data_IF_085959226091
#
_entry.id   IF_085959226091
#
_cell.length_a   1.000
_cell.length_b   1.000
_cell.length_c   1.000
_cell.angle_alpha   90.00
_cell.angle_beta   90.00
_cell.angle_gamma   90.00
#
_symmetry.space_group_name_H-M   'P 1'
#
loop_
_entity.id
_entity.type
_entity.pdbx_description
1 polymer ?
#
# COMPACT_ATOMS: atom_id res chain seq x y z
N UNK A 1 -12.43 -22.88 -3.74
CA UNK A 1 -11.32 -21.56 -3.98
C UNK A 1 -11.94 -20.79 -5.16
N UNK A 2 -12.36 -21.23 -6.12
CA UNK A 2 -12.78 -20.18 -6.69
C UNK A 2 -13.84 -19.00 -6.61
N UNK A 3 -14.79 -19.01 -5.84
CA UNK A 3 -15.46 -17.71 -5.20
C UNK A 3 -14.35 -16.76 -4.46
N UNK A 4 -13.38 -17.06 -3.48
CA UNK A 4 -12.33 -16.71 -2.64
C UNK A 4 -11.72 -16.00 -3.96
N UNK A 5 -11.07 -16.47 -4.85
CA UNK A 5 -10.25 -16.02 -5.74
C UNK A 5 -11.01 -14.65 -6.56
N UNK A 6 -12.18 -15.21 -6.93
CA UNK A 6 -13.53 -13.99 -7.53
C UNK A 6 -12.99 -13.01 -6.66
N UNK A 7 -13.97 -12.89 -5.37
CA UNK A 7 -13.76 -12.29 -3.88
C UNK A 7 -12.46 -11.31 -4.18
N UNK A 8 -11.40 -12.00 -4.08
CA UNK A 8 -9.93 -10.69 -3.73
C UNK A 8 -9.78 -10.08 -5.01
N UNK A 9 -9.85 -10.69 -5.85
CA UNK A 9 -9.92 -9.90 -7.62
C UNK A 9 -10.27 -8.96 -7.22
N UNK A 10 -12.09 -8.82 -6.75
CA UNK A 10 -12.96 -7.65 -6.58
C UNK A 10 -12.45 -6.71 -5.59
N UNK A 11 -11.56 -7.14 -4.19
CA UNK A 11 -10.52 -6.84 -3.75
C UNK A 11 -10.04 -5.89 -4.00
N UNK A 12 -9.13 -6.42 -5.47
CA UNK A 12 -8.05 -5.36 -6.04
C UNK A 12 -8.83 -4.28 -6.67
N UNK A 13 -9.69 -4.85 -7.70
CA UNK A 13 -10.44 -3.86 -8.15
C UNK A 13 -11.30 -2.39 -7.54
N UNK A 14 -11.95 -2.96 -6.19
CA UNK A 14 -11.87 -1.77 -5.22
C UNK A 14 -10.47 -0.62 -4.63
N UNK A 15 -9.60 -1.61 -4.95
CA UNK A 15 -8.66 -0.13 -4.59
C UNK A 15 -8.04 0.26 -5.93
N UNK A 16 -8.16 -0.14 -6.97
CA UNK A 16 -7.61 0.20 -7.90
C UNK A 16 -8.93 1.57 -8.62
N UNK A 17 -10.17 1.34 -8.25
CA UNK A 17 -11.19 2.12 -8.38
C UNK A 17 -11.15 3.18 -7.42
N UNK A 18 -10.80 3.55 -6.26
CA UNK A 18 -10.26 4.66 -5.01
C UNK A 18 -9.18 5.39 -5.71
N UNK A 19 -8.19 4.98 -5.94
CA UNK A 19 -7.20 5.37 -6.88
C UNK A 19 -7.06 6.50 -8.20
N UNK A 20 -8.19 5.64 -8.87
CA UNK A 20 -8.50 6.08 -10.28
C UNK A 20 -9.62 6.98 -10.20
N UNK A 21 -10.65 6.64 -9.69
CA UNK A 21 -12.29 7.37 -9.78
C UNK A 21 -12.87 8.15 -8.73
N UNK A 22 -13.09 7.71 -7.75
CA UNK A 22 -13.39 7.98 -6.20
C UNK A 22 -12.28 9.33 -5.60
N UNK A 23 -10.63 9.27 -5.99
CA UNK A 23 -10.58 10.83 -5.76
C UNK A 23 -9.32 10.31 -4.55
N UNK A 24 -9.03 9.01 -4.52
CA UNK A 24 -8.67 8.36 -3.08
C UNK A 24 -8.84 8.89 -2.21
N UNK A 25 -9.78 8.14 -1.29
CA UNK A 25 -10.35 7.94 -0.40
C UNK A 25 -9.65 6.70 0.65
N UNK A 26 -8.23 6.93 0.33
CA UNK A 26 -7.65 5.35 1.02
C UNK A 26 -7.84 4.33 1.14
N UNK A 27 -8.66 4.00 0.54
CA UNK A 27 -9.15 2.25 0.67
C UNK A 27 -8.46 1.79 -0.10
N UNK A 28 -7.50 1.94 -1.05
CA UNK A 28 -6.38 1.48 -1.42
C UNK A 28 -5.42 1.02 -1.01
N UNK A 29 -5.25 1.36 0.53
CA UNK A 29 -4.24 1.11 1.28
C UNK A 29 -3.75 0.13 2.14
N UNK A 30 -2.86 -0.31 1.76
CA UNK A 30 -2.07 -2.02 2.34
C UNK A 30 -3.33 -2.69 3.49
N UNK A 31 -3.69 -1.50 4.67
CA UNK A 31 -4.24 -1.83 6.07
C UNK A 31 -5.70 -2.52 5.66
N UNK A 32 -6.34 -1.78 4.54
CA UNK A 32 -7.61 -1.44 4.26
C UNK A 32 -7.70 -3.11 3.41
N UNK A 33 -6.77 -3.32 2.03
CA UNK A 33 -7.19 -4.22 1.85
C UNK A 33 -6.84 -5.50 2.08
N UNK A 34 -5.74 -5.57 2.77
CA UNK A 34 -5.61 -6.86 3.66
C UNK A 34 -6.37 -7.52 4.46
N UNK A 35 -7.06 -6.08 5.36
CA UNK A 35 -8.17 -6.46 6.06
C UNK A 35 -9.50 -7.12 5.06
N UNK A 36 -9.90 -6.32 4.28
CA UNK A 36 -10.68 -6.93 3.22
C UNK A 36 -10.80 -8.22 2.75
N UNK A 37 -9.24 -8.87 2.19
CA UNK A 37 -8.76 -9.99 1.91
C UNK A 37 -8.81 -11.27 3.24
N UNK A 38 -8.43 -10.55 4.56
CA UNK A 38 -8.69 -11.79 5.38
C UNK A 38 -10.02 -11.49 5.43
N UNK A 39 -10.98 -10.57 5.07
CA UNK A 39 -12.45 -10.83 5.69
C UNK A 39 -13.35 -12.19 4.94
N UNK A 40 -12.27 -11.83 3.31
CA UNK A 40 -12.86 -12.63 2.53
C UNK A 40 -12.43 -14.47 2.49
N UNK A 41 -11.30 -13.92 3.65
CA UNK A 41 -10.73 -15.71 3.20
C UNK A 41 -10.95 -16.26 4.74
N UNK A 42 -11.99 -15.37 5.61
CA UNK A 42 -12.19 -16.22 7.20
C UNK A 42 -11.19 -15.96 8.02
N UNK A 43 -10.06 -14.95 7.94
CA UNK A 43 -9.69 -14.36 9.43
C UNK A 43 -9.10 -13.19 8.82
N UNK A 44 -9.86 -12.68 9.63
CA UNK A 44 -9.83 -10.89 9.78
C UNK A 44 -9.15 -10.73 10.63
N UNK A 45 -8.73 -10.77 11.46
CA UNK A 45 -7.54 -10.99 12.22
C UNK A 45 -5.96 -10.92 12.03
N UNK A 46 -6.13 -12.28 11.14
CA UNK A 46 -4.45 -12.22 10.26
C UNK A 46 -4.47 -10.68 9.17
N UNK A 47 -5.46 -10.59 8.38
CA UNK A 47 -5.53 -9.43 7.63
C UNK A 47 -4.96 -8.22 8.15
N UNK A 48 -5.62 -7.63 9.55
CA UNK A 48 -5.50 -6.80 10.15
C UNK A 48 -3.62 -6.57 10.65
N UNK A 49 -3.39 -7.38 10.78
CA UNK A 49 -1.84 -7.52 11.36
C UNK A 49 -1.18 -7.64 10.70
N UNK A 50 -1.36 -7.84 9.15
CA UNK A 50 -0.57 -8.02 7.91
C UNK A 50 -0.82 -6.87 7.35
N UNK A 51 -1.67 -6.37 7.24
CA UNK A 51 -2.72 -4.60 6.64
C UNK A 51 -1.57 -3.57 7.56
N UNK A 52 -1.61 -4.27 9.14
CA UNK A 52 -0.80 -2.92 9.41
C UNK A 52 0.67 -2.81 9.56
N UNK A 53 0.93 -3.82 9.04
CA UNK A 53 2.73 -4.24 9.12
C UNK A 53 3.07 -3.37 7.68
N UNK A 54 2.06 -3.96 6.47
CA UNK A 54 2.73 -3.92 5.30
C UNK A 54 2.31 -2.45 5.01
N UNK A 55 1.64 -1.52 5.85
CA UNK A 55 0.80 -0.46 5.55
C UNK A 55 2.59 0.66 6.02
N UNK A 56 2.88 -0.04 7.46
CA UNK A 56 4.08 1.09 7.83
C UNK A 56 5.30 0.68 6.41
N UNK A 57 5.53 -0.09 6.27
CA UNK A 57 6.49 -0.30 5.11
C UNK A 57 5.61 0.46 3.89
N UNK A 58 4.86 0.36 3.40
CA UNK A 58 4.49 1.14 2.34
C UNK A 58 4.18 3.09 2.48
N UNK A 59 4.38 3.39 3.90
CA UNK A 59 4.64 4.62 4.18
C UNK A 59 5.86 5.32 3.93
N UNK A 60 7.03 4.35 3.71
CA UNK A 60 8.26 5.03 3.64
C UNK A 60 8.28 5.06 2.02
N UNK A 61 7.30 4.61 1.33
CA UNK A 61 7.54 4.51 -0.36
C UNK A 61 7.27 5.38 -0.88
N UNK A 62 8.15 6.95 -1.44
CA UNK A 62 7.96 7.59 -1.64
C UNK A 62 7.92 8.01 -3.32
N UNK A 63 7.54 8.26 -3.92
CA UNK A 63 7.53 8.67 -5.64
C UNK A 63 8.68 9.03 -5.76
N UNK A 64 9.68 8.83 -6.52
CA UNK A 64 10.76 9.84 -6.83
C UNK A 64 11.14 10.00 -8.44
N UNK A 65 10.25 11.28 -8.71
CA UNK A 65 10.22 11.74 -10.68
C UNK A 65 9.53 10.98 -10.94
N UNK A 66 9.34 10.17 -12.28
CA UNK A 66 8.90 9.07 -13.39
C UNK A 66 9.23 7.28 -12.88
N UNK A 67 9.77 6.85 -11.29
CA UNK A 67 9.52 5.82 -10.70
C UNK A 67 8.94 5.88 -9.42
N UNK A 68 7.58 4.87 -10.15
CA UNK A 68 6.44 4.78 -9.22
C UNK A 68 6.90 4.09 -8.22
N UNK A 69 6.35 3.91 -7.01
CA UNK A 69 6.80 2.89 -5.62
C UNK A 69 6.49 1.52 -5.98
N UNK A 70 6.75 0.76 -5.40
CA UNK A 70 6.33 -0.57 -5.63
C UNK A 70 4.37 -0.83 -5.14
N UNK A 71 3.94 -1.50 -6.40
CA UNK A 71 2.12 -1.14 -6.21
C UNK A 71 1.87 -2.23 -4.89
N UNK A 72 1.38 -1.65 -4.18
CA UNK A 72 1.54 -2.10 -2.57
C UNK A 72 -0.09 -2.28 -2.66
N UNK A 73 -1.08 -2.64 -2.77
CA UNK A 73 -2.16 -2.66 -3.24
C UNK A 73 -2.14 -4.44 -4.09
N UNK A 74 -1.22 -4.79 -4.67
CA UNK A 74 -1.12 -6.12 -5.44
C UNK A 74 -0.35 -7.23 -4.04
N UNK A 75 0.97 -6.34 -3.30
CA UNK A 75 1.89 -7.10 -2.46
C UNK A 75 0.88 -7.56 -0.95
N UNK A 76 -0.08 -6.06 -1.16
CA UNK A 76 -0.92 -6.33 0.05
C UNK A 76 -1.91 -7.60 -0.26
N UNK A 77 -2.93 -7.64 -1.23
CA UNK A 77 -3.75 -8.65 -1.28
C UNK A 77 -3.01 -9.89 -1.58
N UNK A 78 -2.14 -10.08 -2.27
CA UNK A 78 -1.56 -11.45 -2.69
C UNK A 78 -0.60 -12.01 -1.46
N UNK A 79 0.22 -11.10 -0.66
CA UNK A 79 1.04 -11.45 0.28
C UNK A 79 -0.27 -12.15 1.91
N UNK A 80 -1.46 -11.47 1.86
CA UNK A 80 -2.31 -11.98 3.19
C UNK A 80 -3.09 -12.87 2.52
N UNK A 81 -3.69 -13.48 1.43
CA UNK A 81 -4.08 -14.61 0.80
C UNK A 81 -2.57 -15.43 1.18
N UNK A 82 -1.66 -15.48 0.46
CA UNK A 82 -0.66 -16.28 0.66
C UNK A 82 -0.63 -16.99 2.10
N UNK A 83 -0.49 -15.93 2.94
CA UNK A 83 -0.10 -16.46 4.79
C UNK A 83 -1.62 -16.88 5.08
N UNK A 84 -2.91 -16.68 4.96
CA UNK A 84 -3.94 -17.00 5.42
C UNK A 84 -4.02 -18.36 4.52
N UNK A 85 -3.83 -18.71 3.42
CA UNK A 85 -4.15 -19.87 2.39
C UNK A 85 -3.18 -20.94 2.79
N UNK A 86 -1.67 -20.78 3.05
CA UNK A 86 -0.31 -21.81 3.13
C UNK A 86 -0.92 -21.87 4.49
N UNK A 87 -0.79 -20.63 5.50
CA UNK A 87 -0.71 -20.72 6.99
C UNK A 87 0.50 -20.66 7.06
N UNK A 88 1.52 -19.57 6.10
CA UNK A 88 2.74 -18.73 6.51
C UNK A 88 2.41 -17.70 7.80
N UNK A 89 3.71 -17.95 8.46
CA UNK A 89 3.82 -16.74 9.19
C UNK A 89 3.65 -15.17 8.56
N UNK A 90 3.51 -14.46 9.28
CA UNK A 90 3.41 -13.26 9.22
C UNK A 90 4.55 -12.91 8.19
N UNK A 91 5.67 -13.35 8.70
CA UNK A 91 7.17 -12.60 8.12
C UNK A 91 7.30 -12.86 6.87
N UNK A 92 7.11 -14.01 6.51
CA UNK A 92 7.16 -14.64 5.46
C UNK A 92 6.57 -14.43 4.27
N UNK A 93 5.39 -14.31 4.92
CA UNK A 93 4.48 -12.84 4.03
C UNK A 93 4.83 -11.80 3.89
N UNK A 94 5.21 -10.82 4.45
CA UNK A 94 5.86 -9.61 4.65
C UNK A 94 7.15 -9.47 3.21
N UNK A 95 8.17 -10.53 3.51
CA UNK A 95 9.25 -10.71 2.37
C UNK A 95 8.67 -11.06 1.15
N UNK A 96 7.33 -11.78 0.73
CA UNK A 96 6.82 -11.78 -0.44
C UNK A 96 5.78 -10.46 -0.70
N UNK A 97 5.53 -9.77 -0.10
CA UNK A 97 4.63 -8.43 -0.28
C UNK A 97 5.09 -7.57 -1.25
N UNK A 98 7.17 -7.38 -0.98
CA UNK A 98 7.71 -6.38 -1.78
C UNK A 98 7.91 -6.73 -2.93
N UNK A 99 8.30 -7.61 -3.52
CA UNK A 99 8.60 -8.79 -4.87
C UNK A 99 7.34 -8.74 -5.56
N UNK A 100 6.28 -9.03 -5.13
CA UNK A 100 4.79 -9.12 -5.57
C UNK A 100 4.73 -7.46 -5.94
N UNK A 101 4.80 -6.39 -4.52
CA UNK A 101 4.31 -5.23 -5.06
C UNK A 101 5.57 -4.71 -6.50
N UNK A 102 6.51 -5.14 -6.19
CA UNK A 102 7.22 -4.98 -7.53
C UNK A 102 6.96 -5.15 -8.57
N UNK A 103 6.32 -6.66 -9.12
CA UNK A 103 5.68 -7.08 -10.34
C UNK A 103 4.63 -6.16 -10.60
N UNK A 104 3.87 -5.77 -9.50
CA UNK A 104 2.60 -5.24 -9.36
C UNK A 104 2.73 -3.51 -9.98
N UNK A 105 3.92 -3.29 -9.78
CA UNK A 105 4.46 -1.82 -10.54
C UNK A 105 5.02 -2.12 -11.22
N UNK A 106 5.27 -2.91 -12.07
CA UNK A 106 5.78 -2.83 -13.86
C UNK A 106 4.43 -3.51 -14.52
N UNK A 107 3.63 -3.86 -13.95
CA UNK A 107 2.39 -4.49 -14.82
C UNK A 107 1.32 -2.69 -14.38
N UNK A 108 1.32 -2.43 -13.91
CA UNK A 108 0.88 -0.65 -13.70
C UNK A 108 1.61 0.02 -14.53
N UNK A 109 3.07 -0.07 -14.73
CA UNK A 109 3.47 0.71 -15.98
C UNK A 109 2.79 0.35 -17.62
N UNK A 110 3.26 -0.98 -17.83
CA UNK A 110 2.38 -1.48 -18.76
C UNK A 110 0.92 -0.73 -19.22
N UNK A 111 0.08 -1.26 -17.99
CA UNK A 111 -1.29 -0.85 -17.79
C UNK A 111 -1.54 1.00 -18.36
N UNK A 112 -0.55 1.90 -17.83
CA UNK A 112 -0.13 3.09 -18.54
C UNK A 112 -0.06 3.29 -19.94
N UNK A 113 0.77 2.45 -20.08
CA UNK A 113 1.22 2.50 -22.05
C UNK A 113 -0.18 2.70 -22.29
N UNK A 114 -1.07 1.54 -22.07
CA UNK A 114 -2.07 0.89 -23.03
C UNK A 114 -3.38 2.02 -22.91
N UNK A 115 -3.63 2.73 -21.80
CA UNK A 115 -4.41 3.63 -21.46
C UNK A 115 -3.80 4.68 -21.95
N UNK A 116 -2.89 5.15 -22.25
CA UNK A 116 -2.12 6.17 -23.29
C UNK A 116 -2.53 6.28 -24.70
N UNK A 117 -2.60 5.29 -25.14
CA UNK A 117 -3.51 4.83 -26.15
C UNK A 117 -5.28 5.13 -26.61
N UNK A 118 -5.60 4.61 -25.74
CA UNK A 118 -6.95 5.16 -24.98
C UNK A 118 -7.35 6.65 -25.12
N UNK A 119 -6.63 7.04 -24.93
CA UNK A 119 -6.25 8.74 -24.82
C UNK A 119 -6.29 8.97 -26.44
N UNK A 120 -5.25 8.72 -26.65
CA UNK A 120 -4.95 9.48 -28.12
C UNK A 120 -6.64 8.67 -29.44
N UNK A 121 -7.16 7.65 -28.63
CA UNK A 121 -8.38 7.54 -29.44
C UNK A 121 -9.41 8.75 -29.16
N UNK A 122 -9.67 8.30 -28.17
CA UNK A 122 -10.53 9.73 -27.62
C UNK A 122 -10.55 10.92 -28.09
N UNK A 123 -8.65 11.81 -28.31
CA UNK A 123 -8.89 12.85 -28.64
C UNK A 123 -9.09 12.80 -30.14
N UNK A 124 -9.10 11.69 -31.36
CA UNK A 124 -9.31 11.74 -32.17
C UNK A 124 -10.93 11.72 -32.11
N UNK A 125 -11.53 11.31 -31.84
CA UNK A 125 -13.27 11.49 -31.52
C UNK A 125 -13.59 13.17 -31.36
N UNK A 126 -13.02 13.71 -30.48
CA UNK A 126 -13.56 15.16 -29.73
C UNK A 126 -13.35 15.75 -31.15
N UNK A 127 -12.04 15.91 -31.96
CA UNK A 127 -11.85 16.21 -33.19
C UNK A 127 -12.69 15.98 -34.18
N UNK A 128 -13.38 14.65 -34.54
CA UNK A 128 -14.92 14.61 -34.69
C UNK A 128 -16.12 15.12 -34.19
N UNK A 129 -16.09 16.01 -33.42
CA UNK A 129 -17.53 16.26 -32.62
C UNK A 129 -17.65 15.16 -32.19
N UNK A 130 -17.31 14.16 -31.71
CA UNK A 130 -18.09 13.16 -31.56
C UNK A 130 -17.75 12.99 -29.67
N UNK A 131 -18.10 13.99 -28.68
CA UNK A 131 -17.99 14.12 -27.41
C UNK A 131 -18.06 12.83 -26.21
N UNK A 132 -19.61 12.52 -26.96
CA UNK A 132 -19.92 11.32 -25.77
C UNK A 132 -19.32 9.78 -26.39
N UNK A 133 -18.78 9.37 -27.17
CA UNK A 133 -17.94 8.85 -27.50
C UNK A 133 -16.20 8.55 -26.85
N UNK A 134 -15.72 10.19 -26.75
CA UNK A 134 -14.76 10.63 -26.43
C UNK A 134 -14.66 9.98 -24.67
N UNK A 135 -16.00 10.29 -24.07
CA UNK A 135 -16.07 10.41 -22.49
C UNK A 135 -16.56 8.73 -22.40
N UNK A 136 -17.22 7.95 -23.17
CA UNK A 136 -17.23 6.32 -23.15
C UNK A 136 -16.02 6.11 -23.07
N UNK A 137 -14.94 6.16 -23.91
CA UNK A 137 -13.80 5.72 -24.07
C UNK A 137 -12.75 5.93 -22.96
N UNK A 138 -12.45 7.35 -22.42
CA UNK A 138 -12.53 7.70 -20.91
C UNK A 138 -12.52 7.39 -19.99
N UNK A 139 -13.95 7.06 -19.81
CA UNK A 139 -14.50 6.43 -18.31
C UNK A 139 -14.56 5.41 -18.40
N UNK A 140 -15.44 4.00 -19.31
CA UNK A 140 -15.54 2.81 -19.03
C UNK A 140 -14.66 2.20 -20.19
N UNK A 141 -13.85 2.71 -21.11
CA UNK A 141 -12.48 1.41 -21.52
C UNK A 141 -11.50 1.74 -20.29
N UNK A 142 -10.93 2.34 -19.92
CA UNK A 142 -9.89 2.90 -18.67
C UNK A 142 -10.32 2.00 -17.67
N UNK A 143 -11.69 1.89 -17.33
CA UNK A 143 -12.05 1.43 -15.91
C UNK A 143 -12.16 0.26 -16.47
N UNK A 144 -12.70 -0.52 -17.09
CA UNK A 144 -12.90 -2.34 -17.80
C UNK A 144 -10.83 -2.38 -17.43
N UNK A 145 -10.17 -1.55 -18.54
CA UNK A 145 -9.04 -2.66 -18.75
C UNK A 145 -8.29 -1.79 -17.01
N UNK A 146 -8.43 -1.26 -16.52
CA UNK A 146 -7.61 -1.58 -15.05
C UNK A 146 -8.37 -2.42 -14.22
N UNK A 147 -9.27 -2.41 -14.19
CA UNK A 147 -10.31 -3.43 -13.68
C UNK A 147 -9.72 -5.02 -13.95
N UNK A 148 -9.86 -4.97 -15.01
CA UNK A 148 -8.97 -6.62 -15.84
C UNK A 148 -7.79 -6.70 -15.48
N UNK A 149 -6.84 -5.43 -15.30
CA UNK A 149 -5.15 -5.73 -14.91
C UNK A 149 -4.76 -5.79 -13.47
N UNK A 150 -6.19 -5.76 -12.61
CA UNK A 150 -6.17 -6.11 -11.31
C UNK A 150 -6.86 -7.43 -11.45
N UNK A 151 -7.68 -7.06 -11.83
CA UNK A 151 -8.60 -8.91 -11.11
C UNK A 151 -7.52 -10.35 -11.54
N UNK A 152 -7.34 -9.84 -13.42
CA UNK A 152 -6.65 -11.27 -13.93
C UNK A 152 -5.34 -11.81 -12.71
N UNK A 153 -4.59 -10.78 -12.63
CA UNK A 153 -3.47 -11.02 -11.40
C UNK A 153 -3.64 -12.25 -10.35
N UNK A 154 -4.43 -10.84 -9.55
CA UNK A 154 -4.74 -11.22 -8.17
C UNK A 154 -5.49 -12.79 -8.32
N UNK A 155 -6.41 -13.00 -8.85
CA UNK A 155 -7.34 -14.14 -9.31
C UNK A 155 -6.68 -15.44 -9.80
N UNK A 156 -5.93 -15.14 -10.71
CA UNK A 156 -4.86 -16.07 -11.02
C UNK A 156 -3.91 -16.66 -10.08
N UNK A 157 -3.24 -15.81 -9.83
CA UNK A 157 -2.24 -16.07 -8.33
C UNK A 157 -3.07 -16.70 -7.01
N UNK A 158 -4.61 -16.03 -6.90
CA UNK A 158 -4.89 -16.62 -5.74
C UNK A 158 -5.67 -17.99 -5.70
N UNK A 159 -6.10 -18.24 -6.86
CA UNK A 159 -6.89 -20.15 -7.68
C UNK A 159 -5.50 -20.94 -7.91
N UNK A 160 -4.51 -20.58 -8.45
CA UNK A 160 -3.77 -21.76 -9.04
C UNK A 160 -2.53 -21.43 -8.29
N UNK A 161 -2.14 -20.49 -7.52
CA UNK A 161 -0.93 -20.31 -7.18
C UNK A 161 -1.22 -20.86 -5.33
N UNK A 162 -1.66 -21.29 -5.33
CA UNK A 162 -1.59 -21.60 -3.74
C UNK A 162 -1.07 -23.28 -3.53
N UNK A 163 -1.40 -24.20 -4.49
CA UNK A 163 -0.98 -25.43 -4.06
C UNK A 163 0.88 -25.60 -4.78
N UNK A 164 1.11 -24.28 -5.66
CA UNK A 164 2.66 -24.17 -6.00
C UNK A 164 3.07 -23.36 -4.50
N UNK A 165 2.60 -22.46 -3.95
CA UNK A 165 2.79 -21.63 -3.29
C UNK A 165 3.36 -22.28 -2.08
N UNK A 166 2.59 -22.99 -1.51
CA UNK A 166 2.31 -24.27 -0.43
C UNK A 166 3.63 -25.11 -0.66
N UNK A 167 4.07 -25.50 -1.91
CA UNK A 167 5.04 -26.82 -2.16
C UNK A 167 6.47 -25.94 -1.96
N UNK A 168 6.53 -24.48 -2.69
CA UNK A 168 7.79 -23.85 -2.28
C UNK A 168 8.29 -23.47 -1.03
N UNK A 169 7.07 -23.24 -0.35
CA UNK A 169 7.48 -22.85 1.35
C UNK A 169 7.79 -24.11 2.25
N UNK A 170 7.37 -25.12 1.73
CA UNK A 170 7.75 -26.45 2.38
C UNK A 170 9.17 -27.05 1.90
N UNK A 171 9.26 -26.48 0.81
CA UNK A 171 10.41 -26.65 -0.10
C UNK A 171 11.73 -25.71 1.20
N UNK A 172 11.59 -24.20 0.86
CA UNK A 172 12.36 -23.60 1.90
C UNK A 172 12.81 -23.53 3.19
N UNK A 173 14.32 -24.44 3.45
CA UNK A 173 14.79 -24.30 4.57
C UNK A 173 14.70 -23.26 5.52
N UNK A 174 14.71 -24.12 6.92
CA UNK A 174 14.39 -23.28 7.99
C UNK A 174 15.80 -22.06 8.28
N UNK A 175 16.98 -22.41 7.90
CA UNK A 175 17.55 -21.53 7.97
C UNK A 175 17.23 -19.72 6.77
N UNK A 176 16.82 -19.94 5.56
CA UNK A 176 16.22 -18.98 5.22
C UNK A 176 14.76 -18.09 5.52
N UNK A 177 14.04 -19.29 6.13
CA UNK A 177 12.71 -19.23 6.99
C UNK A 177 12.98 -18.21 8.00
N UNK A 178 14.43 -18.23 8.51
CA UNK A 178 14.52 -17.55 9.72
C UNK A 178 15.40 -16.20 9.32
N UNK A 179 16.26 -16.11 8.03
CA UNK A 179 16.47 -15.15 7.83
C UNK A 179 15.37 -14.27 6.81
N UNK A 180 14.31 -14.52 6.56
CA UNK A 180 13.40 -13.72 6.01
C UNK A 180 12.77 -13.36 7.34
N UNK A 181 12.37 -13.71 8.44
CA UNK A 181 11.76 -13.42 9.61
C UNK A 181 12.39 -12.08 9.87
N UNK A 182 13.49 -11.87 10.06
CA UNK A 182 14.78 -10.83 10.29
C UNK A 182 14.58 -9.75 9.27
N UNK A 183 14.68 -10.11 7.67
CA UNK A 183 14.62 -9.26 6.84
C UNK A 183 13.05 -8.63 6.93
N UNK A 184 11.84 -9.44 7.38
CA UNK A 184 10.62 -9.14 7.52
C UNK A 184 10.35 -7.67 8.24
N UNK A 185 11.03 -7.82 10.07
CA UNK A 185 11.02 -7.12 10.93
C UNK A 185 12.29 -5.93 10.08
N UNK A 186 12.84 -5.85 9.92
CA UNK A 186 13.67 -4.84 8.74
C UNK A 186 13.11 -4.16 8.35
N UNK A 187 12.34 -4.50 7.06
CA UNK A 187 11.38 -3.54 6.34
C UNK A 187 10.81 -2.72 6.45
N UNK A 188 10.11 -2.97 7.59
CA UNK A 188 9.28 -2.02 8.79
C UNK A 188 9.77 -1.29 9.43
N UNK A 189 11.07 -1.47 10.17
CA UNK A 189 12.01 -0.39 10.41
C UNK A 189 12.52 0.90 9.42
N UNK A 190 13.02 0.07 8.15
CA UNK A 190 13.09 0.99 7.11
C UNK A 190 12.22 1.73 6.38
N UNK A 191 10.54 1.47 6.51
CA UNK A 191 9.55 1.79 6.29
C UNK A 191 9.20 3.57 7.09
N UNK A 192 9.68 2.91 8.61
CA UNK A 192 9.71 4.30 9.27
C UNK A 192 11.20 5.54 8.87
N UNK A 193 11.90 4.61 8.74
CA UNK A 193 13.40 5.24 8.74
C UNK A 193 13.45 6.41 7.03
N UNK A 194 12.69 5.73 6.38
CA UNK A 194 12.62 6.29 5.04
C UNK A 194 11.54 7.49 4.94
N UNK A 195 10.39 7.06 5.84
CA UNK A 195 9.41 8.62 6.27
C UNK A 195 10.12 9.29 7.24
N UNK A 196 10.59 9.53 7.92
CA UNK A 196 11.58 10.19 9.22
C UNK A 196 12.44 10.84 8.29
N UNK A 197 13.30 10.27 7.13
CA UNK A 197 13.88 11.06 6.22
C UNK A 197 13.07 11.92 5.55
N UNK A 198 12.03 11.50 5.10
CA UNK A 198 11.49 12.52 4.41
C UNK A 198 10.87 13.99 5.11
N UNK A 199 10.69 13.76 6.61
CA UNK A 199 10.20 14.59 7.09
C UNK A 199 11.22 15.35 7.82
N UNK A 200 12.30 14.83 8.40
CA UNK A 200 13.55 15.40 8.91
C UNK A 200 14.40 16.23 8.52
N UNK A 201 13.87 17.61 8.57
CA UNK A 201 14.86 18.26 8.58
C UNK A 201 15.94 18.64 9.49
N UNK A 202 16.98 19.61 9.29
CA UNK A 202 17.90 20.16 10.47
C UNK A 202 17.69 21.02 11.46
N UNK A 203 16.48 21.34 11.36
CA UNK A 203 15.51 22.45 11.81
C UNK A 203 14.75 21.31 13.14
N UNK A 204 14.15 20.47 12.67
CA UNK A 204 12.93 19.43 12.97
C UNK A 204 13.84 18.42 14.13
N UNK A 205 15.31 18.53 13.64
CA UNK A 205 16.36 17.46 14.43
C UNK A 205 16.45 17.27 15.63
N UNK A 206 16.15 18.37 16.54
CA UNK A 206 16.04 18.69 18.10
C UNK A 206 14.64 17.81 18.68
N UNK A 207 13.69 18.67 18.38
CA UNK A 207 12.27 18.10 18.41
C UNK A 207 12.37 16.68 18.18
N UNK A 208 12.83 15.87 17.18
CA UNK A 208 12.98 14.83 17.05
C UNK A 208 13.83 13.87 18.55
N UNK A 209 14.33 14.51 18.83
CA UNK A 209 15.65 13.30 19.43
C UNK A 209 14.44 14.04 21.11
N UNK A 210 14.30 15.13 21.25
CA UNK A 210 13.48 15.10 22.14
C UNK A 210 12.14 14.54 22.35
N UNK A 211 11.49 14.18 21.08
CA UNK A 211 9.94 12.94 21.62
C UNK A 211 10.70 11.87 21.08
N UNK A 212 12.07 11.21 21.01
CA UNK A 212 12.28 9.84 21.20
C UNK A 212 13.17 9.77 22.77
N UNK A 213 13.66 10.65 23.44
CA UNK A 213 14.11 10.76 24.73
C UNK A 213 12.92 10.47 25.58
N UNK A 214 11.86 11.41 25.34
CA UNK A 214 10.62 11.00 26.51
C UNK A 214 9.34 9.72 26.31
N UNK A 215 10.12 9.72 24.71
CA UNK A 215 9.10 7.87 24.71
C UNK A 215 10.12 6.95 25.52
N UNK A 216 11.75 7.18 25.48
CA UNK A 216 12.44 5.90 25.95
C UNK A 216 12.46 6.25 27.07
N UNK A 217 12.43 7.14 27.59
CA UNK A 217 12.73 7.16 29.45
C UNK A 217 11.67 7.54 30.23
N UNK A 218 10.30 8.01 29.90
CA UNK A 218 9.26 8.42 30.54
C UNK A 218 8.10 7.17 30.87
N UNK A 219 8.61 6.39 30.17
CA UNK A 219 7.27 5.18 30.31
C UNK A 219 5.58 5.36 29.73
N UNK A 220 5.68 6.88 29.14
CA UNK A 220 4.73 7.47 28.49
C UNK A 220 3.65 6.30 27.18
N UNK A 221 2.59 6.48 27.32
CA UNK A 221 2.17 5.55 25.92
C UNK A 221 2.32 6.79 24.69
N UNK A 222 2.40 6.26 23.61
CA UNK A 222 2.84 6.58 22.43
C UNK A 222 1.69 7.65 22.09
N UNK A 223 0.27 7.69 22.33
CA UNK A 223 -0.39 8.36 22.69
C UNK A 223 -0.63 9.58 23.01
N UNK A 224 -0.20 9.08 24.65
CA UNK A 224 0.72 10.24 25.44
C UNK A 224 1.18 11.48 25.36
N UNK A 225 2.56 10.91 24.72
CA UNK A 225 3.78 11.92 23.85
C UNK A 225 3.23 12.22 22.81
N UNK A 226 2.38 11.67 21.90
CA UNK A 226 1.47 12.67 20.56
C UNK A 226 0.65 13.77 20.85
N UNK A 227 -0.07 13.48 22.15
CA UNK A 227 -1.13 14.83 22.13
C UNK A 227 0.12 15.66 23.17
N UNK A 228 0.95 15.34 23.82
CA UNK A 228 1.51 16.02 24.55
C UNK A 228 2.22 16.86 23.18
N UNK A 229 3.13 16.64 22.64
CA UNK A 229 3.76 17.00 21.63
C UNK A 229 2.44 18.12 20.36
N UNK A 230 1.34 17.92 20.11
CA UNK A 230 0.57 18.72 19.77
C UNK A 230 -0.02 19.43 20.13
N UNK A 231 0.23 19.63 21.21
CA UNK A 231 -0.06 20.82 22.89
C UNK A 231 1.05 21.81 22.49
N UNK A 232 2.26 20.81 22.77
CA UNK A 232 3.15 22.17 22.62
C UNK A 232 3.59 22.70 21.39
N UNK A 233 3.25 21.61 20.12
CA UNK A 233 3.48 22.44 18.95
C UNK A 233 2.84 23.59 18.70
N UNK A 234 1.41 23.91 19.37
CA UNK A 234 0.62 24.46 19.04
C UNK A 234 0.73 25.81 20.02
N UNK A 235 1.30 25.64 20.94
CA UNK A 235 1.86 27.05 21.58
C UNK A 235 2.57 27.80 20.98
N UNK A 236 4.35 26.77 20.94
CA UNK A 236 4.86 27.12 20.33
C UNK A 236 4.76 28.27 18.64
N UNK A 237 3.65 27.45 18.27
CA UNK A 237 3.46 28.53 17.03
C UNK A 237 2.51 29.76 17.18
N UNK A 238 1.98 29.66 18.18
CA UNK A 238 1.03 30.94 18.79
C UNK A 238 2.28 32.06 19.61
N UNK A 239 3.21 31.41 20.14
CA UNK A 239 4.72 32.02 20.54
C UNK A 239 5.32 32.48 19.37
N UNK A 240 5.86 31.64 18.55
CA UNK A 240 6.47 32.05 17.43
C UNK A 240 6.34 33.26 16.40
N UNK A 241 4.78 32.72 16.18
CA UNK A 241 4.13 33.82 14.97
C UNK A 241 2.67 34.60 15.30
N UNK A 242 1.97 33.68 16.43
CA UNK A 242 0.80 34.51 16.88
C UNK A 242 1.48 36.60 16.92
N UNK A 243 2.15 36.63 17.02
CA UNK A 243 2.97 38.09 17.25
C UNK A 243 2.31 38.94 16.05
N UNK A 244 2.55 38.26 14.90
CA UNK A 244 2.16 38.82 13.53
C UNK A 244 0.40 39.30 13.49
N UNK A 245 -0.22 38.68 13.83
CA UNK A 245 -1.76 39.04 13.27
C UNK A 245 -2.61 40.20 14.91
N UNK A 246 -1.75 40.73 15.42
CA UNK A 246 -2.62 41.79 15.96
C UNK A 246 -1.37 43.29 15.44
N UNK A 247 -1.05 43.67 14.14
CA UNK A 247 -0.80 44.57 14.09
C UNK A 247 -1.39 45.56 12.94
#
# INVERSE_FOLDING_TARGET
>A
MLIKAILLGLVGIVGVIDSRLIGRQNIGRPLILSTLAGLVLGDVRQGVILGASLELISMGFVAIRAAGPPNMQFGSIIATAFAILSGASTEAALTIAVPVAVIGEFLSVIMRMVIAQFSHVADKAIENGQFKKAIHIHLWWSFGFNALVYFIPIFLTVYFGTDLVTNLVAAIPQAITNGLTVAGNLLSALGFAMLLSSMLSKKMFPYFLLGFLIVAYSGLSLIGVTMFAAILAFILDKVLYGKGANA
#
